data_IF_877489426301
#
_entry.id   IF_877489426301
#
_cell.length_a   1.000
_cell.length_b   1.000
_cell.length_c   1.000
_cell.angle_alpha   90.00
_cell.angle_beta   90.00
_cell.angle_gamma   90.00
#
_symmetry.space_group_name_H-M   'P 1'
#
loop_
_entity.id
_entity.type
_entity.pdbx_description
1 polymer ?
#
# COMPACT_ATOMS: atom_id res chain seq x y z
N UNK A 1 56.41 -46.24 -80.22
CA UNK A 1 57.12 -45.44 -79.74
C UNK A 1 55.87 -44.39 -79.07
N UNK A 2 55.80 -44.61 -77.69
CA UNK A 2 54.75 -44.03 -77.21
C UNK A 2 55.36 -42.47 -76.65
N UNK A 3 54.91 -40.96 -77.13
CA UNK A 3 55.54 -39.56 -76.45
C UNK A 3 54.86 -40.06 -74.66
N UNK A 4 55.77 -40.29 -73.66
CA UNK A 4 55.53 -39.89 -72.43
C UNK A 4 55.13 -38.41 -72.05
N UNK A 5 53.76 -38.11 -71.48
CA UNK A 5 53.25 -36.93 -70.74
C UNK A 5 53.93 -37.22 -69.22
N UNK A 6 54.81 -35.78 -69.39
CA UNK A 6 55.53 -35.17 -67.51
C UNK A 6 54.27 -35.32 -66.40
N UNK A 7 54.45 -36.05 -66.03
CA UNK A 7 53.82 -35.57 -64.24
C UNK A 7 54.26 -34.66 -63.97
N UNK A 8 53.72 -33.76 -63.39
CA UNK A 8 54.18 -32.42 -62.16
C UNK A 8 54.54 -33.24 -60.99
N UNK A 9 55.40 -32.05 -60.59
CA UNK A 9 56.46 -32.86 -59.50
C UNK A 9 55.68 -32.76 -58.19
N UNK A 10 55.67 -33.24 -57.10
CA UNK A 10 54.89 -33.48 -56.29
C UNK A 10 55.33 -31.87 -55.37
N UNK A 11 56.26 -31.36 -55.19
CA UNK A 11 56.59 -30.10 -54.34
C UNK A 11 55.32 -28.63 -54.89
N UNK A 12 55.20 -29.24 -56.42
CA UNK A 12 54.48 -27.99 -56.81
C UNK A 12 52.68 -28.22 -56.35
N UNK A 13 52.19 -29.55 -56.09
CA UNK A 13 51.03 -29.78 -56.08
C UNK A 13 50.48 -29.58 -54.15
N UNK A 14 51.55 -29.61 -53.39
CA UNK A 14 51.70 -29.09 -52.14
C UNK A 14 51.99 -27.58 -51.73
N UNK A 15 52.39 -26.82 -52.58
CA UNK A 15 52.71 -25.55 -52.80
C UNK A 15 51.25 -24.81 -52.95
N UNK A 16 50.58 -25.41 -54.63
CA UNK A 16 49.22 -24.91 -54.63
C UNK A 16 48.02 -25.15 -53.70
N UNK A 17 47.97 -26.38 -53.41
CA UNK A 17 47.36 -26.84 -51.98
C UNK A 17 47.35 -25.56 -50.67
N UNK A 18 48.82 -25.57 -50.65
CA UNK A 18 48.82 -24.12 -48.81
C UNK A 18 48.35 -22.83 -49.82
N UNK A 19 48.23 -22.42 -50.94
CA UNK A 19 48.42 -21.31 -51.76
C UNK A 19 46.53 -21.54 -51.06
N UNK A 20 45.94 -22.27 -52.02
CA UNK A 20 44.31 -22.79 -51.92
C UNK A 20 43.90 -22.60 -50.87
N UNK A 21 44.46 -23.07 -49.70
CA UNK A 21 44.51 -23.04 -47.87
C UNK A 21 44.30 -21.76 -47.57
N UNK A 22 45.10 -21.09 -47.78
CA UNK A 22 45.48 -19.46 -47.25
C UNK A 22 44.39 -18.66 -47.71
N UNK A 23 44.14 -18.89 -49.18
CA UNK A 23 43.09 -17.98 -49.86
C UNK A 23 41.73 -17.86 -49.75
N UNK A 24 41.08 -19.62 -48.90
CA UNK A 24 39.72 -19.69 -48.49
C UNK A 24 39.98 -19.18 -46.69
N UNK A 25 41.12 -18.88 -46.16
CA UNK A 25 41.27 -18.26 -44.86
C UNK A 25 40.92 -17.06 -44.74
N UNK A 26 41.70 -16.68 -45.86
CA UNK A 26 41.65 -14.90 -45.80
C UNK A 26 40.56 -14.73 -46.31
N UNK A 27 39.37 -15.43 -47.50
CA UNK A 27 38.10 -15.24 -47.72
C UNK A 27 37.16 -15.38 -46.48
N UNK A 28 37.51 -16.10 -45.80
CA UNK A 28 36.79 -16.62 -44.77
C UNK A 28 36.75 -15.03 -43.37
N UNK A 29 38.08 -15.00 -43.80
CA UNK A 29 38.50 -13.59 -42.96
C UNK A 29 37.57 -12.40 -43.19
N UNK A 30 37.81 -12.12 -44.64
CA UNK A 30 37.29 -10.97 -45.31
C UNK A 30 35.75 -11.09 -44.86
N UNK A 31 35.08 -12.01 -45.07
CA UNK A 31 33.45 -12.51 -45.03
C UNK A 31 33.52 -12.06 -43.56
N UNK A 32 34.33 -13.04 -42.70
CA UNK A 32 33.77 -12.32 -40.88
C UNK A 32 33.80 -10.81 -40.84
N UNK A 33 34.73 -10.68 -41.44
CA UNK A 33 35.13 -8.85 -41.15
C UNK A 33 33.66 -8.22 -42.06
N UNK A 34 33.01 -8.44 -42.96
CA UNK A 34 31.96 -7.89 -43.54
C UNK A 34 30.93 -7.99 -42.99
N UNK A 35 30.38 -9.34 -41.97
CA UNK A 35 29.81 -9.60 -41.11
C UNK A 35 29.84 -8.54 -39.87
N UNK A 36 30.84 -8.61 -39.46
CA UNK A 36 30.79 -7.83 -38.27
C UNK A 36 30.82 -6.16 -38.44
N UNK A 37 31.47 -5.50 -39.18
CA UNK A 37 31.37 -4.02 -39.88
C UNK A 37 29.39 -3.73 -40.44
N UNK A 38 28.70 -5.04 -40.90
CA UNK A 38 27.27 -4.83 -40.87
C UNK A 38 26.34 -5.14 -39.49
N UNK A 39 27.10 -5.40 -39.02
CA UNK A 39 26.27 -5.82 -37.93
C UNK A 39 27.10 -4.63 -36.65
N UNK A 40 27.86 -3.86 -37.35
CA UNK A 40 28.04 -2.64 -36.36
C UNK A 40 27.31 -1.65 -36.90
N UNK A 41 27.17 -1.46 -37.92
CA UNK A 41 26.40 -0.24 -38.80
C UNK A 41 24.64 -0.75 -38.75
N UNK A 42 24.32 -1.98 -38.12
CA UNK A 42 22.62 -2.01 -38.22
C UNK A 42 22.67 -1.32 -36.10
N UNK A 43 23.57 -1.67 -35.47
CA UNK A 43 23.67 -1.70 -33.89
C UNK A 43 23.13 0.13 -33.82
N UNK A 44 23.90 0.99 -34.67
CA UNK A 44 24.29 2.18 -34.85
C UNK A 44 22.51 3.06 -34.83
N UNK A 45 22.53 2.37 -36.52
CA UNK A 45 20.91 3.00 -36.54
C UNK A 45 20.02 2.33 -35.21
N UNK A 46 19.71 1.61 -35.36
CA UNK A 46 18.85 1.22 -33.84
C UNK A 46 19.09 2.35 -33.08
N UNK A 47 20.36 2.35 -32.22
CA UNK A 47 20.52 3.12 -31.38
C UNK A 47 19.82 4.85 -31.56
N UNK A 48 20.08 4.79 -33.19
CA UNK A 48 19.99 6.22 -33.45
C UNK A 48 18.23 6.65 -33.74
N UNK A 49 17.38 5.25 -34.33
CA UNK A 49 15.82 5.77 -34.13
C UNK A 49 15.20 5.24 -32.87
N UNK A 50 16.38 4.57 -31.87
CA UNK A 50 15.45 4.55 -30.47
C UNK A 50 15.39 6.08 -29.64
N UNK A 51 16.99 6.61 -30.41
CA UNK A 51 17.19 8.40 -29.39
C UNK A 51 16.29 9.18 -30.14
N UNK A 52 16.01 9.14 -31.23
CA UNK A 52 14.84 10.22 -32.05
C UNK A 52 13.24 9.65 -31.49
N UNK A 53 13.52 8.55 -31.77
CA UNK A 53 11.99 7.90 -31.05
C UNK A 53 11.65 8.98 -29.77
N UNK A 54 12.70 8.52 -28.58
CA UNK A 54 12.55 8.82 -27.23
C UNK A 54 12.23 10.46 -26.62
N UNK A 55 13.49 11.30 -28.01
CA UNK A 55 13.10 12.51 -27.81
C UNK A 55 12.12 13.30 -28.44
N UNK A 56 11.60 12.44 -29.47
CA UNK A 56 10.58 13.02 -30.34
C UNK A 56 8.97 12.76 -29.13
N UNK A 57 8.76 11.85 -28.86
CA UNK A 57 8.05 11.55 -27.92
C UNK A 57 7.43 12.41 -27.17
N UNK A 58 5.68 12.68 -27.86
CA UNK A 58 5.20 13.48 -27.36
C UNK A 58 3.66 13.14 -26.75
N UNK A 59 2.72 13.56 -25.40
CA UNK A 59 1.75 12.90 -25.39
C UNK A 59 0.84 13.80 -24.87
N UNK A 60 -0.27 13.94 -25.70
CA UNK A 60 -1.45 14.87 -25.57
C UNK A 60 -2.26 15.28 -24.33
N UNK A 61 -1.79 14.14 -23.22
CA UNK A 61 -2.77 14.03 -21.91
C UNK A 61 -2.03 14.28 -20.79
N UNK A 62 -0.69 14.81 -20.98
CA UNK A 62 0.06 14.77 -19.93
C UNK A 62 1.37 15.43 -20.35
N UNK A 63 2.09 16.94 -19.56
CA UNK A 63 3.23 17.16 -19.52
C UNK A 63 4.02 16.20 -18.58
N UNK A 64 4.87 15.25 -19.26
CA UNK A 64 5.69 14.44 -18.63
C UNK A 64 6.94 15.07 -18.57
N UNK A 65 7.49 15.93 -19.05
CA UNK A 65 9.25 16.59 -19.18
C UNK A 65 9.39 15.92 -20.57
N UNK A 66 10.93 15.66 -20.83
CA UNK A 66 11.53 15.26 -22.15
C UNK A 66 11.75 14.38 -21.94
N UNK A 67 11.86 13.34 -22.87
CA UNK A 67 11.93 11.69 -22.78
C UNK A 67 13.16 11.81 -23.31
N UNK A 68 13.87 10.67 -22.92
CA UNK A 68 15.04 10.14 -23.67
C UNK A 68 15.24 8.86 -23.55
N UNK A 69 16.22 8.19 -24.26
CA UNK A 69 16.79 6.45 -24.16
C UNK A 69 18.22 6.65 -23.36
N UNK A 70 17.96 5.74 -22.32
CA UNK A 70 18.71 5.99 -21.24
C UNK A 70 19.80 4.68 -21.66
N UNK A 71 19.10 3.28 -22.49
CA UNK A 71 20.18 2.46 -22.80
C UNK A 71 19.52 1.25 -23.75
N UNK A 72 20.03 0.47 -24.12
CA UNK A 72 19.36 -0.46 -24.85
C UNK A 72 20.36 -2.04 -24.68
N UNK A 73 19.49 -3.08 -25.08
CA UNK A 73 20.12 -4.29 -25.00
C UNK A 73 19.60 -5.18 -26.04
N UNK A 74 20.34 -5.07 -27.68
CA UNK A 74 20.21 -6.29 -28.46
C UNK A 74 20.70 -7.44 -28.72
N UNK A 75 19.68 -8.37 -28.58
CA UNK A 75 20.68 -9.96 -28.70
C UNK A 75 19.56 -10.30 -30.34
N UNK A 76 20.81 -10.23 -30.90
CA UNK A 76 20.27 -10.79 -32.68
C UNK A 76 19.99 -12.43 -32.75
N UNK A 77 20.48 -13.27 -31.67
CA UNK A 77 20.03 -14.80 -31.93
C UNK A 77 19.37 -15.11 -31.32
N UNK A 78 18.80 -14.30 -30.05
CA UNK A 78 17.18 -14.17 -29.60
C UNK A 78 16.28 -13.56 -30.16
N UNK A 79 16.44 -12.82 -31.41
CA UNK A 79 15.95 -11.90 -31.77
C UNK A 79 14.96 -11.11 -30.84
N UNK A 80 15.87 -10.38 -29.80
CA UNK A 80 15.21 -9.45 -28.73
C UNK A 80 15.86 -8.44 -28.10
N UNK A 81 15.05 -7.07 -28.05
CA UNK A 81 15.60 -6.14 -27.89
C UNK A 81 14.69 -5.33 -26.70
N UNK A 82 15.83 -5.42 -25.84
CA UNK A 82 15.21 -4.26 -24.35
C UNK A 82 15.88 -2.88 -24.33
N UNK A 83 14.46 -1.48 -24.76
CA UNK A 83 14.64 -0.15 -24.31
C UNK A 83 14.63 -0.12 -23.31
N UNK A 84 15.80 0.69 -22.70
CA UNK A 84 15.17 1.56 -21.42
C UNK A 84 15.00 3.16 -21.36
N UNK A 85 14.53 3.42 -21.62
CA UNK A 85 13.68 4.80 -21.24
C UNK A 85 14.03 5.86 -20.16
N UNK A 86 14.04 7.05 -20.36
CA UNK A 86 14.38 7.67 -19.07
C UNK A 86 12.56 7.57 -17.92
N UNK A 87 12.76 8.04 -16.88
CA UNK A 87 11.85 8.01 -16.25
C UNK A 87 10.63 8.68 -16.25
N UNK A 88 10.69 9.77 -16.94
CA UNK A 88 9.75 10.78 -17.46
C UNK A 88 8.75 10.13 -18.33
N UNK A 89 9.85 9.30 -19.37
CA UNK A 89 8.22 8.16 -20.00
C UNK A 89 7.16 7.45 -19.01
N UNK A 90 7.84 6.85 -17.90
CA UNK A 90 6.72 6.36 -16.83
C UNK A 90 5.54 7.51 -16.02
N UNK A 91 5.95 8.70 -16.79
CA UNK A 91 5.05 9.63 -15.91
C UNK A 91 3.73 10.07 -16.37
N UNK A 92 3.20 9.71 -17.65
CA UNK A 92 2.12 8.87 -18.39
C UNK A 92 1.13 7.74 -18.04
N UNK A 93 -0.20 8.07 -18.05
CA UNK A 93 -0.76 7.09 -17.63
C UNK A 93 -0.87 5.84 -18.89
N UNK A 94 -0.62 4.78 -18.66
CA UNK A 94 -0.61 3.53 -19.49
C UNK A 94 -2.32 3.20 -19.58
N UNK A 95 -2.86 2.56 -20.46
CA UNK A 95 -3.78 1.81 -20.89
C UNK A 95 -2.92 0.45 -21.74
N UNK A 96 -3.85 -0.40 -22.31
CA UNK A 96 -3.70 -1.36 -22.92
C UNK A 96 -3.17 -0.20 -24.52
N UNK A 97 -4.46 0.08 -24.85
CA UNK A 97 -4.24 0.18 -26.19
C UNK A 97 -3.14 1.68 -26.49
N UNK A 98 -2.84 2.24 -25.61
CA UNK A 98 -1.78 3.20 -25.45
C UNK A 98 -0.41 2.92 -25.75
N UNK A 99 -0.16 1.19 -25.04
CA UNK A 99 1.25 0.68 -25.13
C UNK A 99 1.37 -0.50 -25.99
N UNK A 100 0.04 -0.46 -26.79
CA UNK A 100 0.14 -1.55 -27.74
C UNK A 100 0.48 -0.40 -28.82
N UNK A 101 -0.21 0.97 -28.94
CA UNK A 101 0.18 2.49 -29.88
C UNK A 101 1.86 2.43 -29.79
N UNK A 102 2.63 2.36 -28.47
CA UNK A 102 3.80 2.77 -28.44
C UNK A 102 4.79 2.00 -28.87
N UNK A 103 4.35 0.42 -28.91
CA UNK A 103 5.18 -0.68 -29.36
C UNK A 103 5.36 -0.52 -30.74
N UNK A 104 3.74 -0.24 -31.23
CA UNK A 104 4.03 -0.32 -33.02
C UNK A 104 4.50 1.38 -33.39
N UNK A 105 4.47 1.97 -32.83
CA UNK A 105 5.32 3.03 -32.98
C UNK A 105 6.74 2.73 -33.13
N UNK A 106 6.91 2.13 -32.21
CA UNK A 106 8.70 2.04 -31.95
C UNK A 106 8.95 1.16 -32.98
N UNK A 107 8.26 -0.11 -33.29
CA UNK A 107 8.50 -0.96 -34.51
C UNK A 107 8.61 -0.30 -35.57
N UNK A 108 7.50 0.40 -35.98
CA UNK A 108 7.88 1.31 -37.80
C UNK A 108 9.20 2.45 -37.68
N UNK A 109 9.62 3.16 -36.30
CA UNK A 109 10.89 3.51 -36.38
C UNK A 109 12.03 2.88 -36.68
N UNK A 110 11.89 1.41 -36.27
CA UNK A 110 12.99 0.33 -36.28
C UNK A 110 13.79 0.01 -37.33
N UNK A 111 14.49 -0.28 -37.93
CA UNK A 111 15.15 -1.25 -39.46
C UNK A 111 15.25 -2.42 -39.01
N UNK A 112 14.87 -3.55 -40.52
CA UNK A 112 15.02 -4.77 -40.71
C UNK A 112 16.59 -5.32 -40.23
N UNK A 113 16.26 -6.33 -39.53
CA UNK A 113 15.66 -7.35 -38.95
C UNK A 113 14.89 -7.14 -37.44
N UNK A 114 15.39 -5.92 -36.81
CA UNK A 114 15.31 -5.56 -35.47
C UNK A 114 13.58 -5.22 -35.36
N UNK A 115 12.98 -4.46 -36.48
CA UNK A 115 11.53 -4.29 -36.04
C UNK A 115 10.56 -5.32 -35.89
N UNK A 116 11.37 -6.76 -35.93
CA UNK A 116 10.68 -7.94 -35.70
C UNK A 116 10.94 -8.76 -34.66
N UNK A 117 11.71 -7.86 -33.91
CA UNK A 117 12.09 -8.77 -32.40
C UNK A 117 10.72 -9.03 -31.51
N UNK A 118 11.16 -9.38 -30.68
CA UNK A 118 10.57 -9.40 -29.12
C UNK A 118 11.32 -8.05 -29.09
N UNK A 119 10.52 -6.54 -28.64
CA UNK A 119 10.76 -5.70 -28.07
C UNK A 119 9.39 -5.58 -26.28
N UNK A 120 10.74 -5.43 -25.40
CA UNK A 120 10.45 -5.02 -24.40
C UNK A 120 11.03 -3.60 -23.62
N UNK A 121 9.58 -2.15 -23.69
CA UNK A 121 10.16 -1.09 -23.39
C UNK A 121 9.99 -1.02 -21.51
N UNK A 122 11.12 -0.56 -21.26
CA UNK A 122 10.97 0.05 -19.69
C UNK A 122 11.18 1.27 -19.21
N UNK A 123 10.34 1.77 -18.33
CA UNK A 123 10.19 2.81 -17.84
C UNK A 123 10.43 2.72 -16.20
N UNK A 124 11.10 3.56 -15.60
CA UNK A 124 11.09 3.60 -14.30
C UNK A 124 11.30 1.91 -13.19
N UNK A 125 12.49 1.27 -13.81
CA UNK A 125 12.69 0.33 -13.66
C UNK A 125 11.70 -1.11 -14.12
N UNK A 126 10.22 -0.88 -14.58
CA UNK A 126 9.61 -1.39 -15.28
C UNK A 126 8.93 -1.36 -16.54
N UNK A 127 8.33 -2.94 -16.94
CA UNK A 127 8.20 -2.96 -17.86
C UNK A 127 6.64 -2.26 -18.40
N UNK A 128 6.41 -1.44 -19.79
CA UNK A 128 5.43 -0.06 -19.97
C UNK A 128 4.36 -0.69 -19.42
N UNK A 129 3.95 -2.12 -19.76
CA UNK A 129 3.10 -3.52 -19.62
C UNK A 129 2.48 -3.26 -18.21
N UNK A 130 3.27 -3.50 -17.24
CA UNK A 130 3.20 -3.01 -15.95
C UNK A 130 2.81 -2.26 -15.40
N UNK A 131 3.22 -0.83 -15.86
CA UNK A 131 2.55 0.45 -15.57
C UNK A 131 1.29 0.51 -15.83
N UNK A 132 0.31 -0.40 -16.91
CA UNK A 132 -0.65 -0.46 -17.16
C UNK A 132 -1.62 -0.89 -15.25
N UNK A 133 -2.24 -0.02 -15.18
CA UNK A 133 -3.14 0.27 -14.10
C UNK A 133 -4.02 -1.21 -13.86
N UNK A 134 -4.21 -2.32 -13.03
CA UNK A 134 -4.29 -3.50 -12.68
C UNK A 134 -6.28 -3.61 -13.14
N UNK A 135 -6.88 -2.42 -12.53
CA UNK A 135 -8.32 -2.37 -13.26
C UNK A 135 -8.54 -2.11 -15.10
N UNK A 136 -7.76 -1.47 -15.21
CA UNK A 136 -7.45 -1.46 -16.70
C UNK A 136 -6.81 -3.25 -17.59
N UNK A 137 -6.57 -3.60 -17.34
CA UNK A 137 -5.54 -5.04 -17.56
C UNK A 137 -6.78 -5.88 -18.06
N UNK A 138 -6.76 -6.72 -19.16
CA UNK A 138 -7.98 -7.89 -19.45
C UNK A 138 -7.99 -8.43 -19.15
N UNK A 139 -7.03 -9.04 -18.08
CA UNK A 139 -6.94 -10.17 -17.16
C UNK A 139 -5.67 -9.66 -16.07
N UNK A 140 -6.86 -8.94 -15.15
CA UNK A 140 -5.79 -9.24 -13.67
C UNK A 140 -5.05 -10.10 -13.20
N UNK A 141 -3.91 -9.26 -13.10
CA UNK A 141 -2.44 -9.43 -12.04
C UNK A 141 -3.09 -9.71 -10.81
N UNK A 142 -3.15 -10.52 -10.59
CA UNK A 142 -3.45 -11.08 -9.02
C UNK A 142 -2.17 -11.26 -8.00
N UNK A 143 -1.03 -11.11 -7.93
CA UNK A 143 0.10 -10.71 -7.28
C UNK A 143 0.12 -9.37 -7.07
N UNK A 144 -0.68 -8.03 -7.76
CA UNK A 144 -0.69 -6.84 -7.73
C UNK A 144 -1.77 -6.68 -7.01
N UNK A 145 -2.79 -7.41 -6.65
CA UNK A 145 -3.66 -7.33 -5.42
C UNK A 145 -3.54 -7.51 -3.95
N UNK A 146 -3.57 -6.71 -3.01
CA UNK A 146 -3.93 -6.44 -1.74
C UNK A 146 -4.21 -8.26 -1.06
N UNK A 147 -3.41 -8.91 -0.91
CA UNK A 147 -3.88 -10.12 -0.61
C UNK A 147 -3.98 -10.46 1.13
N UNK A 148 -5.23 -10.96 1.66
CA UNK A 148 -5.18 -11.13 2.78
C UNK A 148 -5.51 -9.91 3.44
N UNK A 149 -6.14 -8.63 3.41
CA UNK A 149 -6.92 -7.75 3.76
C UNK A 149 -8.01 -7.98 4.43
N UNK A 150 -8.67 -9.29 4.23
CA UNK A 150 -9.74 -9.71 4.81
C UNK A 150 -9.59 -9.87 6.69
N UNK A 151 -10.23 -9.46 7.43
CA UNK A 151 -10.16 -9.54 8.96
C UNK A 151 -10.83 -10.97 9.14
N UNK A 152 -10.59 -12.11 9.61
CA UNK A 152 -11.29 -13.33 9.81
C UNK A 152 -11.42 -13.26 11.59
N UNK A 153 -12.35 -13.23 11.63
CA UNK A 153 -13.30 -13.67 13.16
C UNK A 153 -14.65 -12.54 13.16
N UNK A 154 -14.50 -12.36 14.30
CA UNK A 154 -15.95 -11.30 14.87
C UNK A 154 -15.47 -10.06 14.53
N UNK A 155 -16.23 -8.97 14.58
CA UNK A 155 -16.51 -7.48 14.52
C UNK A 155 -15.85 -6.86 16.09
N UNK A 156 -14.79 -6.16 16.00
CA UNK A 156 -14.34 -5.79 17.36
C UNK A 156 -15.79 -5.26 18.54
N UNK A 157 -16.38 -4.49 17.44
CA UNK A 157 -17.97 -4.32 18.12
C UNK A 157 -19.19 -3.86 17.44
N UNK A 158 -19.80 -4.42 17.66
CA UNK A 158 -21.38 -4.80 16.75
C UNK A 158 -22.18 -3.67 17.62
N UNK A 159 -22.95 -2.85 16.75
CA UNK A 159 -23.95 -2.06 17.53
C UNK A 159 -25.52 -2.55 17.00
N UNK A 160 -26.14 -3.51 18.25
CA UNK A 160 -27.07 -4.23 18.23
C UNK A 160 -28.52 -3.90 17.79
N UNK A 161 -28.60 -2.62 18.37
CA UNK A 161 -29.34 -1.50 18.55
C UNK A 161 -29.94 -1.06 16.97
N UNK A 162 -29.09 -1.25 16.33
CA UNK A 162 -28.87 -0.52 14.74
C UNK A 162 -30.32 -1.40 14.20
N UNK A 163 -31.33 -0.80 13.53
CA UNK A 163 -32.10 -1.72 13.23
C UNK A 163 -32.52 -2.57 11.47
N UNK A 164 -30.81 -2.53 10.77
CA UNK A 164 -30.72 -3.24 9.76
C UNK A 164 -29.26 -3.76 9.67
N UNK A 165 -28.67 -4.10 8.68
CA UNK A 165 -27.33 -5.41 8.64
C UNK A 165 -27.13 -4.80 7.49
N UNK A 166 -25.92 -4.42 6.95
CA UNK A 166 -25.08 -3.24 5.73
C UNK A 166 -24.68 -4.73 4.88
N UNK A 167 -25.56 -5.77 4.44
CA UNK A 167 -25.19 -7.15 3.75
C UNK A 167 -24.17 -6.73 2.52
N UNK A 168 -24.71 -5.83 1.75
CA UNK A 168 -24.10 -5.01 0.13
C UNK A 168 -22.76 -4.12 1.08
N UNK A 169 -23.26 -3.60 1.71
CA UNK A 169 -22.32 -3.00 2.33
C UNK A 169 -20.54 -3.15 2.78
N UNK A 170 -20.14 -2.65 4.15
CA UNK A 170 -18.83 -2.70 4.40
C UNK A 170 -19.37 -3.65 5.83
N UNK A 171 -20.30 -4.08 6.11
CA UNK A 171 -20.64 -5.44 7.18
C UNK A 171 -19.50 -6.32 7.28
N UNK A 172 -19.17 -5.78 9.07
CA UNK A 172 -17.83 -6.84 9.56
C UNK A 172 -16.42 -5.95 9.09
N UNK A 173 -16.30 -5.16 8.19
CA UNK A 173 -15.22 -4.70 7.85
C UNK A 173 -14.29 -3.79 8.43
N UNK A 174 -12.82 -4.13 8.76
CA UNK A 174 -12.16 -3.40 9.32
C UNK A 174 -11.28 -2.75 8.66
N UNK A 175 -11.70 -1.15 8.74
CA UNK A 175 -11.33 0.17 8.27
C UNK A 175 -10.23 0.77 9.06
N UNK A 176 -8.70 0.89 8.83
CA UNK A 176 -8.12 1.58 9.68
C UNK A 176 -7.73 3.00 8.51
N UNK A 177 -8.08 4.07 9.58
CA UNK A 177 -8.47 5.70 8.52
C UNK A 177 -7.35 6.58 9.38
N UNK A 178 -6.17 7.04 8.27
CA UNK A 178 -5.69 8.08 8.78
C UNK A 178 -6.07 9.63 8.29
N UNK A 179 -6.43 10.06 9.18
CA UNK A 179 -6.74 11.68 8.33
C UNK A 179 -5.66 12.92 8.35
N UNK A 180 -4.82 11.78 7.99
CA UNK A 180 -3.09 12.63 7.56
C UNK A 180 -2.71 13.81 8.53
N UNK A 181 -1.13 14.03 8.55
CA UNK A 181 -0.49 14.48 9.21
C UNK A 181 -0.64 14.65 10.41
N UNK A 182 -0.30 16.00 11.32
CA UNK A 182 -0.42 16.22 12.77
C UNK A 182 0.72 17.78 13.35
N UNK A 183 0.63 17.76 14.45
CA UNK A 183 1.55 18.94 15.02
C UNK A 183 2.70 17.65 15.37
N UNK A 184 3.82 18.42 14.79
CA UNK A 184 4.87 17.67 15.39
C UNK A 184 6.04 19.17 15.95
N UNK A 185 7.22 18.54 16.79
CA UNK A 185 8.04 19.25 17.67
C UNK A 185 9.08 19.81 16.48
N UNK A 186 9.31 20.86 16.58
CA UNK A 186 10.43 21.17 15.09
C UNK A 186 12.09 21.43 16.29
N UNK A 187 12.57 20.54 16.30
CA UNK A 187 13.72 20.88 17.54
C UNK A 187 14.63 21.98 16.93
N UNK A 188 15.11 22.46 15.72
CA UNK A 188 15.47 23.49 15.62
C UNK A 188 14.99 24.79 15.54
N UNK A 189 13.61 24.85 15.68
CA UNK A 189 12.91 26.06 15.93
C UNK A 189 12.09 25.87 17.74
N UNK A 190 12.67 24.82 18.44
CA UNK A 190 12.26 25.01 19.80
C UNK A 190 10.61 24.98 20.06
N UNK A 191 10.07 24.96 18.90
CA UNK A 191 8.49 24.98 18.89
C UNK A 191 7.97 23.78 18.40
N UNK A 192 6.61 23.49 18.44
CA UNK A 192 5.65 22.59 18.09
C UNK A 192 5.25 23.56 16.76
N UNK A 193 5.09 22.95 15.57
CA UNK A 193 4.45 23.29 14.22
C UNK A 193 3.96 22.09 13.30
N UNK A 194 3.26 22.96 12.35
CA UNK A 194 2.02 21.76 11.48
C UNK A 194 3.38 21.36 10.31
N UNK A 195 2.34 20.33 10.25
CA UNK A 195 3.57 19.46 9.62
C UNK A 195 3.65 20.01 7.42
N UNK A 196 2.17 20.76 7.40
CA UNK A 196 2.22 21.41 6.12
C UNK A 196 1.97 22.76 6.02
N UNK A 197 2.41 23.45 5.02
CA UNK A 197 2.17 25.15 5.30
C UNK A 197 0.93 25.65 5.21
N UNK A 198 0.86 27.00 5.63
CA UNK A 198 -0.48 27.42 5.26
C UNK A 198 -0.61 27.58 3.90
N UNK A 199 -1.72 27.29 3.20
CA UNK A 199 -2.19 27.45 1.79
C UNK A 199 -3.47 27.88 1.46
N UNK A 200 -3.65 29.22 1.13
CA UNK A 200 -5.01 29.54 1.07
C UNK A 200 -5.80 29.41 2.27
N UNK A 201 -5.51 30.47 3.28
CA UNK A 201 -5.65 30.65 4.65
C UNK A 201 -6.42 28.58 5.54
N UNK A 202 -5.76 27.70 4.67
CA UNK A 202 -6.11 26.42 5.41
C UNK A 202 -4.76 25.52 5.48
N UNK A 203 -4.98 24.70 6.45
CA UNK A 203 -3.68 23.83 7.47
C UNK A 203 -4.22 22.61 7.33
N UNK A 204 -3.52 21.92 5.95
CA UNK A 204 -3.56 20.35 5.49
C UNK A 204 -3.87 19.61 6.70
N UNK A 205 -3.30 19.75 7.61
CA UNK A 205 -2.80 19.15 8.97
C UNK A 205 -4.21 19.26 9.75
N UNK A 206 -5.17 20.20 9.50
CA UNK A 206 -6.44 20.58 10.13
C UNK A 206 -7.86 20.37 9.54
N UNK A 207 -7.41 20.67 7.69
CA UNK A 207 -8.57 20.12 6.65
C UNK A 207 -8.91 18.52 6.67
N UNK A 208 -7.99 17.85 6.48
CA UNK A 208 -8.27 16.92 6.16
C UNK A 208 -8.84 15.94 7.82
N UNK A 209 -8.90 16.46 8.83
CA UNK A 209 -9.43 16.17 10.10
C UNK A 209 -11.04 16.80 10.19
N UNK A 210 -11.05 17.64 9.33
CA UNK A 210 -12.69 18.66 8.67
C UNK A 210 -13.78 17.80 8.47
N UNK A 211 -13.29 17.24 7.86
CA UNK A 211 -14.07 16.03 6.81
C UNK A 211 -14.02 14.47 7.03
N UNK A 212 -12.89 14.33 7.59
CA UNK A 212 -13.05 13.08 7.99
C UNK A 212 -13.42 12.04 9.29
N UNK A 213 -13.46 13.05 10.29
CA UNK A 213 -14.27 12.59 11.30
C UNK A 213 -15.37 12.75 11.72
N UNK A 214 -16.68 14.07 11.13
CA UNK A 214 -17.89 14.23 10.77
C UNK A 214 -18.40 13.59 9.95
N UNK A 215 -17.88 12.76 8.21
CA UNK A 215 -18.33 12.62 7.25
C UNK A 215 -17.89 11.24 7.01
N UNK A 216 -16.60 10.93 6.91
CA UNK A 216 -15.95 9.96 6.71
C UNK A 216 -15.96 8.81 7.37
N UNK A 217 -15.96 9.03 8.53
CA UNK A 217 -15.50 7.82 9.77
C UNK A 217 -17.51 7.64 10.07
N UNK A 218 -18.59 8.42 9.42
CA UNK A 218 -19.91 8.07 9.88
C UNK A 218 -20.24 6.84 8.85
N UNK A 219 -19.89 7.60 7.41
CA UNK A 219 -20.06 7.40 6.41
C UNK A 219 -19.94 5.39 6.31
N UNK A 220 -18.83 5.49 6.76
CA UNK A 220 -17.84 3.73 6.77
C UNK A 220 -18.57 2.95 7.78
N UNK A 221 -18.71 3.71 8.82
CA UNK A 221 -19.46 3.22 10.28
C UNK A 221 -21.25 2.61 9.68
N UNK A 222 -21.84 3.55 9.33
CA UNK A 222 -22.93 3.14 8.78
C UNK A 222 -23.02 2.50 7.70
N UNK A 223 -22.24 2.08 6.30
CA UNK A 223 -22.15 1.02 5.84
C UNK A 223 -21.64 -0.19 6.46
N UNK A 224 -21.87 -0.27 7.91
CA UNK A 224 -21.34 -1.73 8.62
C UNK A 224 -19.74 -1.25 8.93
N UNK A 225 -18.68 -0.78 8.64
CA UNK A 225 -17.49 -0.84 8.47
C UNK A 225 -17.31 -0.43 10.35
N UNK A 226 -16.20 -1.24 10.81
CA UNK A 226 -15.61 -0.82 12.14
C UNK A 226 -14.16 0.04 11.87
N UNK A 227 -14.33 1.00 12.11
CA UNK A 227 -13.28 1.73 11.66
C UNK A 227 -12.50 2.54 12.91
N UNK A 228 -10.65 1.98 12.84
CA UNK A 228 -9.80 2.68 13.46
C UNK A 228 -9.70 3.98 13.20
N UNK A 229 -8.84 5.06 14.09
CA UNK A 229 -8.72 6.07 13.68
C UNK A 229 -7.01 6.19 14.86
N UNK A 230 -5.43 6.39 14.83
CA UNK A 230 -4.69 6.66 15.55
C UNK A 230 -4.76 7.48 16.02
N UNK A 231 -6.10 9.25 15.79
CA UNK A 231 -6.06 10.45 16.40
C UNK A 231 -7.34 10.29 17.16
N UNK A 232 -7.18 10.48 18.09
CA UNK A 232 -8.51 11.40 18.73
C UNK A 232 -9.73 12.02 17.71
N UNK A 233 -10.77 10.84 18.11
CA UNK A 233 -11.95 11.35 16.76
C UNK A 233 -13.13 12.30 17.77
N UNK A 234 -12.89 12.57 18.76
CA UNK A 234 -13.76 13.40 19.17
C UNK A 234 -13.53 15.20 19.48
N UNK A 235 -14.03 16.11 19.33
CA UNK A 235 -13.68 17.43 19.24
C UNK A 235 -14.36 18.26 20.63
N UNK A 236 -15.24 17.28 21.30
CA UNK A 236 -15.47 17.82 22.54
C UNK A 236 -14.28 17.97 23.83
N UNK A 237 -14.01 19.01 24.04
CA UNK A 237 -13.32 19.33 25.16
C UNK A 237 -13.26 19.38 26.81
N UNK A 238 -13.86 18.65 26.76
CA UNK A 238 -14.66 18.07 28.52
C UNK A 238 -14.47 16.61 28.14
N UNK A 239 -13.95 16.19 29.05
CA UNK A 239 -12.78 15.20 29.12
C UNK A 239 -13.64 14.45 30.73
N UNK A 240 -14.37 12.82 30.86
CA UNK A 240 -14.81 12.64 32.21
C UNK A 240 -14.50 11.48 31.85
N UNK A 241 -13.37 10.96 32.88
CA UNK A 241 -13.25 9.43 32.97
C UNK A 241 -13.48 8.85 34.74
N UNK A 242 -14.18 7.71 34.53
CA UNK A 242 -15.09 7.10 35.81
C UNK A 242 -14.29 5.57 35.60
N UNK A 243 -13.43 5.49 36.40
CA UNK A 243 -12.42 4.50 36.75
C UNK A 243 -13.21 3.36 37.99
N UNK A 244 -12.83 2.04 38.38
CA UNK A 244 -12.77 1.61 39.76
C UNK A 244 -12.38 1.70 40.74
N UNK A 245 -10.77 2.58 40.53
CA UNK A 245 -10.47 2.91 41.74
C UNK A 245 -10.33 4.24 42.19
N UNK A 246 -11.03 5.24 41.16
CA UNK A 246 -11.13 6.49 41.24
C UNK A 246 -11.96 7.46 40.07
N UNK A 247 -12.21 8.10 40.65
CA UNK A 247 -13.25 8.49 39.82
C UNK A 247 -13.77 10.25 40.50
N UNK A 248 -13.89 11.52 39.51
CA UNK A 248 -14.31 12.64 39.97
C UNK A 248 -15.47 12.81 40.24
N UNK A 249 -15.88 13.97 41.41
CA UNK A 249 -17.06 14.19 42.27
C UNK A 249 -18.16 14.17 41.19
N UNK A 250 -19.42 13.47 42.25
CA UNK A 250 -20.47 13.39 41.09
C UNK A 250 -20.52 12.08 40.18
N UNK A 251 -19.70 11.79 39.54
CA UNK A 251 -19.49 10.27 38.60
C UNK A 251 -19.71 9.00 39.84
N UNK A 252 -20.18 8.07 39.30
CA UNK A 252 -20.70 6.79 40.00
C UNK A 252 -19.78 5.52 38.91
N UNK A 253 -19.44 4.51 40.01
CA UNK A 253 -19.10 3.71 39.44
C UNK A 253 -19.72 2.34 40.97
N UNK A 254 -20.19 1.71 40.42
CA UNK A 254 -21.16 0.57 40.77
C UNK A 254 -21.04 -0.61 40.27
N UNK A 255 -20.87 -1.65 41.19
CA UNK A 255 -20.85 -3.26 41.53
C UNK A 255 -21.83 -3.69 41.51
N UNK A 256 -22.85 -4.29 40.57
CA UNK A 256 -23.72 -5.12 41.01
C UNK A 256 -23.73 -6.66 40.78
N UNK A 257 -23.58 -6.91 41.88
CA UNK A 257 -22.87 -8.48 41.92
C UNK A 257 -24.30 -9.47 42.15
N UNK A 258 -23.77 -10.97 41.47
CA UNK A 258 -25.07 -12.26 42.01
C UNK A 258 -24.20 -12.69 43.35
N UNK A 259 -24.63 -14.04 43.16
CA UNK A 259 -24.39 -15.21 43.90
C UNK A 259 -22.95 -16.05 43.58
N UNK A 260 -23.02 -15.87 41.81
CA UNK A 260 -21.88 -16.50 41.23
C UNK A 260 -20.93 -14.96 41.08
N UNK A 261 -21.34 -14.58 39.69
CA UNK A 261 -20.48 -13.70 39.27
C UNK A 261 -20.40 -12.07 40.54
N UNK A 262 -19.78 -12.62 41.41
CA UNK A 262 -18.87 -11.88 42.39
C UNK A 262 -17.93 -11.10 41.61
N UNK A 263 -17.69 -9.47 41.82
CA UNK A 263 -16.35 -9.24 40.92
C UNK A 263 -15.41 -9.00 41.97
N UNK A 264 -13.98 -9.11 40.92
CA UNK A 264 -12.59 -9.57 41.70
C UNK A 264 -12.03 -8.57 41.01
N UNK A 265 -10.78 -8.32 41.46
CA UNK A 265 -9.96 -7.75 41.28
C UNK A 265 -8.95 -8.50 40.55
N UNK A 266 -8.75 -8.42 38.66
CA UNK A 266 -8.19 -9.06 37.94
C UNK A 266 -5.94 -9.05 38.41
N UNK A 267 -6.03 -9.69 37.95
CA UNK A 267 -4.42 -10.56 38.86
C UNK A 267 -3.08 -9.92 38.12
N UNK A 268 -3.27 -8.76 37.35
CA UNK A 268 -2.50 -8.02 36.44
C UNK A 268 -3.08 -6.20 36.53
N UNK A 269 -2.03 -5.53 36.75
CA UNK A 269 -2.08 -3.89 36.70
C UNK A 269 -3.15 -3.71 35.21
N UNK A 270 -3.49 -2.35 35.93
CA UNK A 270 -4.87 -1.72 34.76
C UNK A 270 -4.33 0.03 34.87
N UNK A 271 -5.55 0.56 34.27
CA UNK A 271 -5.62 1.92 33.97
C UNK A 271 -5.66 2.55 35.51
N UNK A 272 -5.85 3.68 35.89
CA UNK A 272 -6.58 4.57 36.89
C UNK A 272 -5.88 6.09 36.56
N UNK A 273 -6.84 6.56 36.82
CA UNK A 273 -5.70 8.24 36.55
C UNK A 273 -5.95 8.92 38.06
N UNK A 274 -4.74 8.72 38.25
CA UNK A 274 -4.18 8.91 39.45
C UNK A 274 -3.93 10.34 39.55
N UNK A 275 -3.33 11.20 37.89
CA UNK A 275 -2.96 12.30 37.90
C UNK A 275 -3.73 13.15 36.30
N UNK A 276 -4.15 14.60 36.20
CA UNK A 276 -4.01 15.25 34.96
C UNK A 276 -3.40 15.03 34.31
N UNK A 277 -1.64 14.94 34.74
CA UNK A 277 -0.93 15.12 33.33
C UNK A 277 0.08 14.47 33.93
N UNK A 278 0.95 13.49 32.71
CA UNK A 278 1.51 12.14 33.30
C UNK A 278 3.02 12.67 32.33
N UNK A 279 4.07 12.35 33.46
CA UNK A 279 5.04 12.76 32.59
C UNK A 279 5.88 11.61 32.35
N UNK A 280 7.37 11.61 31.40
CA UNK A 280 8.18 10.61 31.18
C UNK A 280 8.23 9.75 32.18
N UNK A 281 7.85 8.48 31.94
CA UNK A 281 7.90 7.37 33.05
C UNK A 281 7.00 6.87 33.45
N UNK A 282 6.11 7.57 33.92
CA UNK A 282 4.64 7.81 34.36
C UNK A 282 3.83 7.05 33.13
N UNK A 283 3.16 5.67 33.39
CA UNK A 283 1.91 5.00 32.80
C UNK A 283 0.74 4.97 33.78
N UNK A 284 0.08 5.52 33.54
CA UNK A 284 -1.63 5.54 34.00
C UNK A 284 -2.19 3.66 33.63
N UNK A 285 -1.51 2.92 33.23
CA UNK A 285 -2.17 1.71 32.58
C UNK A 285 -1.36 -0.14 33.61
N UNK A 286 -0.52 0.68 34.27
CA UNK A 286 0.15 -0.11 35.48
C UNK A 286 -0.29 0.88 36.65
N UNK A 287 -1.18 1.66 36.53
CA UNK A 287 -1.00 2.29 38.14
C UNK A 287 -2.75 1.95 38.95
N UNK A 288 -3.38 1.13 38.34
CA UNK A 288 -4.56 0.97 38.49
C UNK A 288 -5.17 -0.19 38.64
N UNK A 289 -6.42 -1.01 38.64
CA UNK A 289 -7.20 -2.51 38.84
C UNK A 289 -8.00 -2.73 37.72
N UNK A 290 -8.42 -3.81 37.53
CA UNK A 290 -9.35 -4.02 36.28
C UNK A 290 -10.02 -4.88 37.17
N UNK A 291 -11.80 -4.92 36.95
CA UNK A 291 -12.60 -5.21 37.44
C UNK A 291 -13.01 -6.72 36.83
N UNK A 292 -13.29 -8.43 37.04
CA UNK A 292 -13.72 -9.31 36.12
C UNK A 292 -14.95 -9.92 37.02
N UNK A 293 -15.85 -10.40 36.70
CA UNK A 293 -16.58 -11.70 37.06
C UNK A 293 -16.73 -12.56 36.37
N UNK A 294 -17.50 -13.83 37.25
CA UNK A 294 -17.20 -15.55 36.05
C UNK A 294 -18.94 -15.08 35.48
N UNK A 295 -18.57 -15.63 34.45
CA UNK A 295 -19.83 -15.43 33.40
C UNK A 295 -21.16 -16.86 34.18
N UNK A 296 -22.39 -16.22 33.56
CA UNK A 296 -23.33 -16.91 34.00
C UNK A 296 -24.45 -16.95 33.37
N UNK A 297 -24.99 -18.61 33.02
CA UNK A 297 -26.00 -18.64 31.85
C UNK A 297 -27.23 -17.66 31.65
N UNK A 298 -27.67 -17.43 33.15
CA UNK A 298 -28.98 -15.95 32.82
C UNK A 298 -28.25 -14.84 32.95
N UNK A 299 -29.08 -13.94 31.83
CA UNK A 299 -28.50 -12.21 31.96
C UNK A 299 -28.64 -11.54 32.55
N UNK A 300 -27.99 -10.57 32.73
CA UNK A 300 -28.09 -9.02 33.45
C UNK A 300 -28.50 -9.71 35.12
N UNK A 301 -27.58 -10.59 35.23
CA UNK A 301 -27.00 -10.80 37.18
C UNK A 301 -26.25 -10.62 37.78
N UNK A 302 -25.04 -9.90 36.64
CA UNK A 302 -23.66 -8.78 37.43
C UNK A 302 -23.96 -8.37 35.85
N UNK A 303 -23.34 -7.04 36.80
CA UNK A 303 -22.85 -6.19 35.90
C UNK A 303 -22.65 -4.80 36.79
N UNK A 304 -21.86 -3.62 36.17
CA UNK A 304 -21.06 -2.60 36.62
C UNK A 304 -21.37 -1.76 35.61
N UNK A 305 -21.52 -0.76 36.33
CA UNK A 305 -22.32 0.70 35.70
C UNK A 305 -21.25 2.10 36.12
N UNK A 306 -21.38 2.90 35.20
CA UNK A 306 -19.94 3.89 35.08
C UNK A 306 -20.91 4.96 34.52
N UNK A 307 -21.52 5.69 35.77
CA UNK A 307 -22.08 7.06 35.90
C UNK A 307 -21.48 8.00 35.87
N UNK A 308 -21.14 8.93 34.65
CA UNK A 308 -20.57 10.20 34.59
C UNK A 308 -21.00 11.31 34.45
N UNK A 309 -20.47 12.49 35.80
CA UNK A 309 -21.38 13.81 35.89
C UNK A 309 -20.92 14.84 34.47
N UNK A 310 -21.53 15.11 33.06
CA UNK A 310 -21.56 15.86 31.87
C UNK A 310 -21.54 17.01 32.52
N UNK A 311 -20.44 17.48 32.43
CA UNK A 311 -19.99 19.13 32.82
C UNK A 311 -21.21 20.05 31.41
N UNK A 312 -21.00 19.82 30.35
CA UNK A 312 -21.69 20.51 29.16
C UNK A 312 -22.50 19.73 28.13
N UNK A 313 -23.07 20.11 28.01
CA UNK A 313 -24.32 19.45 26.39
C UNK A 313 -23.70 19.51 25.95
N UNK A 314 -23.89 18.10 25.16
CA UNK A 314 -22.86 18.10 24.33
C UNK A 314 -22.82 16.36 22.89
N UNK A 315 -22.11 16.38 22.51
CA UNK A 315 -21.87 15.08 21.43
C UNK A 315 -20.41 14.35 22.06
N UNK A 316 -20.48 13.26 23.05
CA UNK A 316 -19.06 13.04 23.44
C UNK A 316 -19.11 11.38 23.06
N UNK A 317 -17.94 11.27 22.29
CA UNK A 317 -17.37 9.86 21.97
C UNK A 317 -17.11 8.99 23.26
N UNK A 318 -18.04 7.68 23.55
CA UNK A 318 -17.67 6.70 24.30
C UNK A 318 -16.86 5.41 24.19
N UNK A 319 -15.74 5.77 25.03
CA UNK A 319 -14.70 5.04 25.08
C UNK A 319 -14.77 3.65 26.30
N UNK A 320 -14.45 2.45 26.32
CA UNK A 320 -14.38 1.58 27.37
C UNK A 320 -12.60 1.10 26.47
N UNK A 321 -12.17 1.27 28.06
CA UNK A 321 -10.79 -0.26 28.22
C UNK A 321 -11.32 -0.74 29.20
N UNK A 322 -11.29 -2.16 27.98
CA UNK A 322 -10.82 -3.43 29.17
C UNK A 322 -9.87 -4.31 29.17
N UNK A 323 -9.32 -4.95 30.22
CA UNK A 323 -8.90 -6.34 29.95
C UNK A 323 -9.05 -7.26 29.66
N UNK A 324 -8.76 -8.48 28.69
CA UNK A 324 -8.36 -9.60 28.41
C UNK A 324 -7.78 -10.69 29.20
N UNK A 325 -8.57 -11.64 29.67
CA UNK A 325 -7.85 -12.10 30.54
C UNK A 325 -8.33 -14.09 30.08
N UNK A 326 -7.80 -14.81 30.31
CA UNK A 326 -7.89 -16.86 29.35
C UNK A 326 -9.15 -16.68 30.30
N UNK A 327 -9.59 -16.89 28.73
CA UNK A 327 -10.80 -17.29 29.17
C UNK A 327 -12.01 -16.16 29.43
N UNK A 328 -12.03 -15.33 28.72
CA UNK A 328 -12.69 -13.92 28.53
C UNK A 328 -13.65 -13.55 27.61
N UNK A 329 -15.41 -13.09 27.87
CA UNK A 329 -15.92 -13.70 26.39
C UNK A 329 -15.97 -12.62 25.43
N UNK A 330 -16.19 -13.24 24.23
CA UNK A 330 -16.18 -12.77 23.12
C UNK A 330 -17.57 -11.67 23.20
N UNK A 331 -18.20 -11.63 23.57
CA UNK A 331 -19.70 -10.91 23.45
C UNK A 331 -19.79 -10.60 24.79
N UNK A 332 -19.54 -9.15 25.42
CA UNK A 332 -19.47 -8.49 25.95
C UNK A 332 -20.47 -7.19 25.98
N UNK A 333 -21.65 -7.60 27.10
CA UNK A 333 -22.79 -6.43 26.31
C UNK A 333 -22.61 -4.69 27.08
N UNK A 334 -23.01 -4.01 26.39
CA UNK A 334 -22.15 -2.51 26.77
C UNK A 334 -24.07 -1.78 26.41
N UNK A 335 -24.71 -1.40 27.30
CA UNK A 335 -25.32 -0.47 27.33
C UNK A 335 -25.01 0.75 27.58
N UNK A 336 -25.18 1.86 27.09
CA UNK A 336 -25.68 2.96 26.90
C UNK A 336 -26.69 4.16 26.86
N UNK A 337 -26.90 4.63 27.67
CA UNK A 337 -27.18 5.60 28.05
C UNK A 337 -27.01 6.92 27.54
N UNK A 338 -28.03 7.46 26.56
CA UNK A 338 -27.67 8.79 26.56
C UNK A 338 -29.44 9.35 25.69
N UNK A 339 -29.52 10.77 26.40
CA UNK A 339 -30.86 11.83 25.97
C UNK A 339 -32.18 10.95 25.66
N UNK A 340 -32.31 10.05 26.56
CA UNK A 340 -33.52 9.08 26.06
C UNK A 340 -33.77 8.06 25.60
N UNK A 341 -32.14 7.73 24.83
CA UNK A 341 -31.70 6.72 24.21
C UNK A 341 -30.95 5.73 24.44
N UNK A 342 -31.22 4.16 24.44
CA UNK A 342 -30.29 3.30 25.49
C UNK A 342 -29.67 2.15 24.13
N UNK A 343 -28.79 2.76 23.23
CA UNK A 343 -28.36 2.07 22.54
C UNK A 343 -27.25 0.83 23.19
N UNK A 344 -27.43 -0.50 22.31
CA UNK A 344 -26.66 -1.69 22.98
C UNK A 344 -25.72 -2.40 22.09
N UNK A 345 -24.62 -2.75 22.75
CA UNK A 345 -23.08 -3.29 21.65
C UNK A 345 -23.01 -4.53 22.18
N UNK A 346 -22.33 -4.91 21.83
CA UNK A 346 -20.91 -6.23 21.66
C UNK A 346 -19.80 -5.88 21.47
N UNK A 347 -18.54 -5.95 22.43
CA UNK A 347 -17.81 -5.96 22.26
C UNK A 347 -17.05 -7.43 21.94
N UNK A 348 -16.49 -7.81 20.88
CA UNK A 348 -15.31 -8.96 21.17
C UNK A 348 -13.52 -8.83 21.60
N UNK A 349 -13.80 -9.49 22.94
CA UNK A 349 -12.65 -10.01 23.35
C UNK A 349 -11.39 -10.11 22.89
N UNK A 350 -10.52 -9.48 22.11
CA UNK A 350 -9.16 -10.32 21.96
C UNK A 350 -7.70 -10.07 22.58
#
# INVERSE_FOLDING_TARGET
MTKLTKIPNFATINKEENNMKKIFLSFLLVMAGISHTLAQGLDGNVEQRLKDFFTRYETSYANIGKCKLDRYEVNHDKKRLNVYASPSFGYQPFTPEKTEAIYRLLRQSLPGPVNYYDITIYADGKSIEDLIPNYLRKKQDKSRLWQRTDYKGDPWVKNISRPFTAGKGLEGRHIALWQSHGKYYKKDKGCWEWQRPRLFCTTEDLFTQSFVIPYIIPMLENAGAIVYTPRERDWQRNEVIVDNDTHPQGCIYQEIKSRKGKWKTAPTPAFAQKRLVYRDGQNPFEEGTARFASTEKKPEKAFAQWIPHIPETGRYAVYVTYQTLPGSVSDAKYLVFHKGVSPNFWSTNK
#
